data_IF_430840192856
#
_entry.id   IF_430840192856
#
_cell.length_a   1.000
_cell.length_b   1.000
_cell.length_c   1.000
_cell.angle_alpha   90.00
_cell.angle_beta   90.00
_cell.angle_gamma   90.00
#
_symmetry.space_group_name_H-M   'P 1'
#
loop_
_entity.id
_entity.type
_entity.pdbx_description
1 polymer ?
#
# COMPACT_ATOMS: atom_id res chain seq x y z
N UNK A 1 8.47 -5.36 10.48
CA UNK A 1 8.71 -5.48 8.69
C UNK A 1 10.05 -5.15 7.96
N UNK A 2 10.21 -5.53 6.71
CA UNK A 2 10.48 -5.37 5.97
C UNK A 2 9.55 -4.42 5.02
N UNK A 3 10.44 -3.79 3.95
CA UNK A 3 9.39 -2.94 2.82
C UNK A 3 9.12 -3.75 1.97
N UNK A 4 10.08 -4.69 1.57
CA UNK A 4 9.27 -5.99 0.80
C UNK A 4 8.25 -7.02 1.61
N UNK A 5 8.01 -6.91 2.91
CA UNK A 5 6.76 -7.45 3.30
C UNK A 5 5.81 -6.87 2.85
N UNK A 6 5.86 -5.15 3.54
CA UNK A 6 5.13 -4.40 3.58
C UNK A 6 4.09 -4.39 1.59
N UNK A 7 5.09 -3.99 0.92
CA UNK A 7 4.71 -4.01 -0.62
C UNK A 7 3.60 -5.24 -0.78
N UNK A 8 4.47 -6.36 -0.44
CA UNK A 8 3.55 -7.79 -1.00
C UNK A 8 2.40 -7.95 -0.32
N UNK A 9 2.13 -7.38 1.28
CA UNK A 9 0.75 -7.48 1.77
C UNK A 9 -0.37 -6.43 0.98
N UNK A 10 0.56 -5.84 0.66
CA UNK A 10 -0.35 -4.25 -0.07
C UNK A 10 -0.85 -5.20 -1.60
N UNK A 11 0.10 -5.60 -2.08
CA UNK A 11 -0.42 -6.05 -3.86
C UNK A 11 -1.50 -7.41 -3.55
N UNK A 12 -1.58 -7.90 -2.22
CA UNK A 12 -2.16 -8.77 -2.09
C UNK A 12 -3.60 -8.55 -1.60
N UNK A 13 -3.70 -7.54 -0.85
CA UNK A 13 -4.68 -6.86 -0.06
C UNK A 13 -5.64 -5.80 -1.19
N UNK A 14 -4.75 -5.26 -2.36
CA UNK A 14 -5.56 -4.96 -3.26
C UNK A 14 -6.07 -5.64 -4.59
N UNK A 15 -5.27 -6.81 -4.70
CA UNK A 15 -5.69 -8.12 -5.69
C UNK A 15 -7.57 -8.19 -5.04
N UNK A 16 -7.64 -8.70 -3.35
CA UNK A 16 -8.39 -9.28 -3.05
C UNK A 16 -9.52 -8.24 -2.88
N UNK A 17 -9.48 -6.72 -2.23
CA UNK A 17 -10.35 -6.01 -1.91
C UNK A 17 -10.76 -4.69 -3.24
N UNK A 18 -9.50 -4.85 -4.22
CA UNK A 18 -9.98 -3.51 -5.20
C UNK A 18 -9.18 -2.49 -4.64
N UNK A 19 -8.04 -1.98 -5.43
CA UNK A 19 -7.30 -0.92 -5.08
C UNK A 19 -7.94 0.38 -5.20
N UNK A 20 -8.27 1.11 -4.27
CA UNK A 20 -9.29 2.35 -4.23
C UNK A 20 -7.98 3.75 -4.29
N UNK A 21 -7.58 3.35 -2.94
CA UNK A 21 -6.32 4.75 -2.93
C UNK A 21 -5.60 4.02 -1.88
N UNK A 22 -3.87 4.65 -2.40
CA UNK A 22 -3.19 4.76 -1.56
C UNK A 22 -3.02 4.80 -0.19
N UNK A 23 -3.83 5.69 0.50
CA UNK A 23 -4.32 6.35 1.99
C UNK A 23 -5.29 5.17 2.67
N UNK A 24 -5.90 4.85 1.77
CA UNK A 24 -7.04 3.48 2.35
C UNK A 24 -6.10 2.07 2.23
N UNK A 25 -5.03 1.99 1.54
CA UNK A 25 -4.63 0.89 1.70
C UNK A 25 -3.69 0.91 2.92
N UNK A 26 -2.68 1.93 2.88
CA UNK A 26 -1.89 2.04 4.38
C UNK A 26 -2.92 2.37 5.90
N UNK A 27 -3.70 2.88 5.32
CA UNK A 27 -5.03 2.68 6.39
C UNK A 27 -4.99 1.84 7.01
N UNK A 28 -5.59 0.68 6.01
CA UNK A 28 -5.75 -0.92 6.80
C UNK A 28 -4.71 -1.36 6.80
N UNK A 29 -3.34 -1.46 6.43
CA UNK A 29 -1.84 -1.88 6.97
C UNK A 29 -1.58 -1.65 8.77
N UNK A 30 -1.97 -0.28 8.43
CA UNK A 30 -1.85 0.15 9.94
C UNK A 30 -2.65 -0.13 10.87
N UNK A 31 -3.61 -0.30 10.93
CA UNK A 31 -5.07 -1.01 11.44
C UNK A 31 -5.10 -2.20 12.05
N UNK A 32 -4.29 -3.20 11.06
CA UNK A 32 -4.42 -4.37 11.07
C UNK A 32 -2.99 -4.99 11.71
N UNK A 33 -1.74 -3.81 11.79
CA UNK A 33 -0.27 -4.42 12.46
C UNK A 33 -0.58 -3.63 13.63
N UNK A 34 -1.69 -2.85 13.93
CA UNK A 34 -1.90 -1.94 15.48
C UNK A 34 -0.96 -0.89 15.36
N UNK A 35 -0.53 -0.39 14.37
CA UNK A 35 0.26 0.79 13.93
C UNK A 35 -0.24 2.36 14.38
N UNK A 36 -0.24 2.78 15.54
CA UNK A 36 -0.86 4.42 15.79
C UNK A 36 0.11 5.33 16.09
N UNK A 37 1.23 4.73 16.00
CA UNK A 37 2.28 5.73 15.86
C UNK A 37 2.91 6.31 15.05
N UNK A 38 2.81 7.78 14.38
CA UNK A 38 3.02 8.35 13.18
C UNK A 38 4.75 9.10 12.98
N UNK A 39 5.18 8.52 14.52
CA UNK A 39 6.50 8.40 14.36
C UNK A 39 7.16 7.01 13.79
N UNK A 40 6.17 5.99 14.05
CA UNK A 40 6.72 4.70 13.56
C UNK A 40 7.81 4.57 12.35
N UNK A 41 9.08 4.25 11.88
CA UNK A 41 9.34 3.84 10.63
C UNK A 41 8.63 2.70 9.80
N UNK A 42 7.65 1.92 10.64
CA UNK A 42 6.58 1.11 9.60
C UNK A 42 5.45 1.80 9.00
N UNK A 43 5.41 3.22 9.86
CA UNK A 43 3.97 4.65 9.19
C UNK A 43 4.76 4.83 7.47
N UNK A 44 5.49 5.50 7.90
CA UNK A 44 6.73 6.06 6.68
C UNK A 44 6.50 4.94 5.71
N UNK A 45 7.26 3.50 6.13
CA UNK A 45 7.44 2.91 5.28
C UNK A 45 5.50 2.22 4.45
N UNK A 46 4.56 2.31 5.03
CA UNK A 46 3.44 1.33 5.36
C UNK A 46 2.39 3.05 4.13
N UNK A 47 3.29 4.19 4.04
CA UNK A 47 2.62 5.16 2.97
C UNK A 47 3.54 5.04 1.69
N UNK A 48 4.68 4.63 2.20
CA UNK A 48 5.40 4.76 0.63
C UNK A 48 5.12 3.71 0.24
N UNK A 49 5.70 2.69 0.81
CA UNK A 49 4.66 1.10 -0.08
C UNK A 49 3.28 1.14 -0.54
N UNK A 50 2.26 1.86 0.10
CA UNK A 50 0.84 2.34 -0.23
C UNK A 50 0.99 3.07 -1.36
N UNK A 51 1.66 4.30 -2.13
CA UNK A 51 2.24 5.31 -2.83
C UNK A 51 2.89 4.45 -4.11
N UNK A 52 3.27 3.83 -3.99
CA UNK A 52 4.44 2.58 -4.92
C UNK A 52 3.12 2.01 -5.43
N UNK A 53 2.87 0.97 -4.71
CA UNK A 53 1.71 0.37 -5.09
C UNK A 53 0.68 0.91 -6.09
N UNK A 54 0.03 2.05 -5.29
CA UNK A 54 -0.78 3.04 -6.21
C UNK A 54 -0.46 3.42 -7.48
N UNK A 55 1.01 3.39 -7.53
CA UNK A 55 1.13 3.73 -8.83
C UNK A 55 1.73 3.17 -9.65
N UNK A 56 2.20 1.82 -9.66
CA UNK A 56 1.50 0.66 -10.25
C UNK A 56 0.72 0.46 -10.59
N UNK A 57 -0.37 0.46 -9.88
CA UNK A 57 -1.89 0.39 -10.40
C UNK A 57 -2.30 1.15 -11.42
N UNK A 58 -1.88 2.36 -11.10
CA UNK A 58 -2.40 3.32 -11.99
C UNK A 58 -1.94 3.09 -12.98
N UNK A 59 -0.62 2.56 -13.22
CA UNK A 59 0.33 2.84 -14.67
C UNK A 59 0.13 2.08 -15.44
N UNK A 60 -0.15 0.36 -15.18
CA UNK A 60 -0.84 -0.39 -15.55
C UNK A 60 -1.95 -0.45 -16.15
N UNK A 61 -3.24 0.21 -15.33
CA UNK A 61 -4.34 0.60 -16.17
C UNK A 61 -3.85 1.65 -17.05
N UNK A 62 -3.26 2.70 -17.29
CA UNK A 62 -2.28 3.26 -18.44
C UNK A 62 -1.74 2.78 -19.43
N UNK A 63 -1.25 1.76 -19.47
CA UNK A 63 -0.49 0.77 -20.39
C UNK A 63 -1.22 0.14 -20.87
N UNK A 64 -3.11 -0.26 -20.88
CA UNK A 64 -3.50 -1.16 -21.41
C UNK A 64 -4.61 -0.92 -22.34
N UNK A 65 -4.83 0.79 -21.74
CA UNK A 65 -5.46 1.94 -22.94
C UNK A 65 -4.62 2.41 -24.16
N UNK A 66 -3.55 2.44 -24.15
CA UNK A 66 -2.65 2.79 -25.26
C UNK A 66 -2.71 1.98 -26.68
#
# INVERSE_FOLDING_TARGET
MTESQIMQWMRERVKQVGFTNATTLAESFLKEYHIKDALDPEFSRSLDAGFKVAQEVRDKDMALAG
#
